data_IF_954601695091
#
_entry.id   IF_954601695091
#
_cell.length_a   1.000
_cell.length_b   1.000
_cell.length_c   1.000
_cell.angle_alpha   90.00
_cell.angle_beta   90.00
_cell.angle_gamma   90.00
#
_symmetry.space_group_name_H-M   'P 1'
#
loop_
_entity.id
_entity.type
_entity.pdbx_description
1 polymer ?
#
# COMPACT_ATOMS: atom_id res chain seq x y z
N UNK A 1 26.56 8.45 6.22
CA UNK A 1 25.59 7.91 6.86
C UNK A 1 24.16 8.01 5.84
N UNK A 2 23.37 7.54 5.91
CA UNK A 2 22.09 7.07 5.11
C UNK A 2 21.19 7.80 5.71
N UNK A 3 20.49 8.93 4.52
CA UNK A 3 19.62 9.50 5.46
C UNK A 3 18.42 9.00 5.29
N UNK A 4 17.75 8.64 6.46
CA UNK A 4 16.43 7.68 6.52
C UNK A 4 14.86 8.26 5.63
N UNK A 5 14.59 7.85 5.01
CA UNK A 5 13.28 8.12 3.92
C UNK A 5 11.98 7.49 4.42
N UNK A 6 10.70 8.15 4.15
CA UNK A 6 9.44 7.57 4.49
C UNK A 6 9.25 6.93 3.24
N UNK A 7 8.81 5.84 3.16
CA UNK A 7 8.56 5.19 1.87
C UNK A 7 7.22 4.51 1.81
N UNK A 8 6.07 4.89 1.27
CA UNK A 8 5.09 4.12 0.89
C UNK A 8 4.59 3.47 0.15
N UNK A 9 4.21 2.09 0.43
CA UNK A 9 3.95 1.16 -0.75
C UNK A 9 2.80 0.63 -0.77
N UNK A 10 1.85 0.99 -1.52
CA UNK A 10 0.31 1.03 -2.05
C UNK A 10 0.31 -0.69 -2.49
N UNK A 11 -0.31 -1.57 -2.32
CA UNK A 11 -0.37 -3.08 -2.83
C UNK A 11 -2.14 -3.18 -2.64
N UNK A 12 -2.79 -3.90 -3.73
CA UNK A 12 -4.58 -4.32 -3.25
C UNK A 12 -4.27 -4.74 -2.56
N UNK A 13 -3.56 -5.84 -1.77
CA UNK A 13 -3.84 -7.06 -1.34
C UNK A 13 -2.39 -7.09 -0.43
N UNK A 14 -2.01 -7.65 1.11
CA UNK A 14 -1.19 -7.96 1.78
C UNK A 14 -1.11 -8.91 2.92
N UNK A 15 -0.26 -9.48 3.51
CA UNK A 15 -0.77 -10.39 4.65
C UNK A 15 -1.54 -10.05 4.91
N UNK A 16 -2.44 -11.26 6.13
CA UNK A 16 -1.73 -12.54 5.66
C UNK A 16 -2.27 -13.36 4.44
N UNK A 17 -3.03 -12.20 3.62
CA UNK A 17 -2.72 -13.15 2.39
C UNK A 17 -1.95 -13.48 1.24
N UNK A 18 -1.47 -14.33 1.04
CA UNK A 18 -0.36 -14.63 0.53
C UNK A 18 -0.51 -15.59 -1.00
N UNK A 19 -0.04 -14.30 -2.06
CA UNK A 19 -0.32 -14.48 -3.47
C UNK A 19 1.33 -14.13 -3.88
N UNK A 20 1.43 -13.87 -4.97
CA UNK A 20 2.67 -13.36 -5.15
C UNK A 20 3.20 -12.11 -4.96
N UNK A 21 1.78 -11.05 -5.54
CA UNK A 21 2.43 -9.95 -5.32
C UNK A 21 2.27 -9.46 -3.91
N UNK A 22 1.79 -10.13 -2.56
CA UNK A 22 2.02 -9.58 -1.63
C UNK A 22 3.16 -10.44 -0.94
N UNK A 23 3.74 -11.18 -1.20
CA UNK A 23 4.69 -11.82 -1.27
C UNK A 23 6.58 -10.68 -1.68
N UNK A 24 6.01 -10.36 -2.39
CA UNK A 24 6.92 -9.09 -3.23
C UNK A 24 6.73 -8.05 -2.35
N UNK A 25 5.61 -7.66 -1.83
CA UNK A 25 5.55 -6.24 -1.21
C UNK A 25 6.13 -6.39 0.12
N UNK A 26 6.35 -7.67 0.55
CA UNK A 26 6.47 -7.93 2.02
C UNK A 26 8.03 -8.03 1.74
N UNK A 27 8.64 -8.35 0.89
CA UNK A 27 9.88 -8.89 0.52
C UNK A 27 11.14 -7.51 0.42
N UNK A 28 9.68 -6.29 -0.39
CA UNK A 28 10.33 -4.84 -0.52
C UNK A 28 10.36 -4.27 0.49
N UNK A 29 9.53 -4.52 1.36
CA UNK A 29 9.40 -3.50 2.97
C UNK A 29 10.35 -4.07 3.32
N UNK A 30 10.43 -5.17 3.57
CA UNK A 30 11.45 -5.81 4.63
C UNK A 30 12.93 -5.18 3.96
N UNK A 31 13.52 -5.14 3.15
CA UNK A 31 14.61 -5.06 2.22
C UNK A 31 14.75 -3.55 2.82
N UNK A 32 13.83 -2.48 2.30
CA UNK A 32 14.10 -1.41 2.66
C UNK A 32 14.21 -0.91 4.56
N UNK A 33 13.59 -1.51 4.56
CA UNK A 33 13.30 -0.76 6.00
C UNK A 33 15.16 -1.30 6.72
N UNK A 34 15.90 -2.50 6.18
CA UNK A 34 16.83 -3.20 6.61
C UNK A 34 17.93 -1.89 6.26
N UNK A 35 17.76 -0.97 5.28
CA UNK A 35 18.89 -0.31 4.80
C UNK A 35 18.48 0.88 4.91
N UNK A 36 17.45 0.89 6.34
CA UNK A 36 17.40 2.15 7.16
C UNK A 36 16.01 2.71 7.04
N UNK A 37 15.13 2.53 5.91
CA UNK A 37 14.14 3.39 5.48
C UNK A 37 12.74 3.07 6.58
N UNK A 38 11.96 4.36 6.72
CA UNK A 38 11.17 3.86 7.36
C UNK A 38 9.49 3.66 6.13
N UNK A 39 9.09 2.12 6.56
CA UNK A 39 7.64 2.04 5.48
C UNK A 39 6.34 1.90 6.09
N UNK A 40 5.71 2.59 5.01
CA UNK A 40 4.45 2.34 5.81
C UNK A 40 3.84 1.29 4.17
N UNK A 41 3.14 0.35 5.02
CA UNK A 41 2.26 -0.33 2.71
C UNK A 41 0.52 -0.05 3.53
N UNK A 42 0.40 0.66 2.14
CA UNK A 42 -1.19 0.84 2.66
C UNK A 42 -2.37 -0.48 1.16
N UNK A 43 -2.92 -1.15 2.18
CA UNK A 43 -3.42 -2.12 1.28
C UNK A 43 -4.99 -2.12 1.57
N UNK A 44 -5.85 -3.03 0.88
CA UNK A 44 -7.28 -3.15 0.91
C UNK A 44 -7.57 -3.89 2.31
N UNK A 45 -8.72 -3.70 2.83
CA UNK A 45 -9.31 -4.52 3.81
C UNK A 45 -10.62 -5.66 3.70
N UNK A 46 -10.38 -6.84 2.88
CA UNK A 46 -11.50 -7.64 2.61
C UNK A 46 -11.82 -8.45 2.98
N UNK A 47 -11.08 -8.00 4.75
CA UNK A 47 -11.42 -9.89 5.24
C UNK A 47 -11.52 -8.96 6.64
N UNK A 48 -11.88 -8.14 6.75
CA UNK A 48 -12.81 -7.85 8.43
C UNK A 48 -11.15 -7.73 9.45
N UNK A 49 -9.78 -7.26 8.51
CA UNK A 49 -8.68 -6.99 9.94
C UNK A 49 -8.67 -5.55 10.20
N UNK A 50 -7.29 -5.72 11.22
CA UNK A 50 -7.45 -4.30 11.73
C UNK A 50 -6.89 -3.26 10.77
N UNK A 51 -7.92 -2.17 11.10
CA UNK A 51 -7.51 -0.97 9.94
C UNK A 51 -6.06 -0.38 9.82
N UNK A 52 -5.30 -0.67 11.32
CA UNK A 52 -4.16 -0.09 11.57
C UNK A 52 -3.32 -1.50 12.12
N UNK A 53 -2.39 -1.70 11.67
CA UNK A 53 -0.85 -2.62 12.53
C UNK A 53 0.51 -2.56 11.88
N UNK A 54 1.20 -2.27 13.03
CA UNK A 54 2.75 -2.27 13.48
C UNK A 54 2.95 -3.70 13.21
N UNK A 55 3.99 -3.50 11.99
CA UNK A 55 4.75 -5.25 11.71
C UNK A 55 5.93 -4.86 11.82
N UNK A 56 7.11 -6.06 11.41
CA UNK A 56 8.52 -5.74 11.90
C UNK A 56 8.86 -4.91 10.77
N UNK A 57 8.21 -5.45 9.78
CA UNK A 57 8.92 -4.84 8.27
C UNK A 57 8.03 -3.48 7.64
N UNK A 58 6.75 -2.59 8.31
CA UNK A 58 6.37 -1.82 8.24
C UNK A 58 5.63 -1.73 9.03
N UNK A 59 4.73 -0.22 8.88
CA UNK A 59 3.48 -0.25 9.43
C UNK A 59 2.30 -0.08 8.04
N UNK A 60 1.52 -0.80 8.93
CA UNK A 60 0.34 -1.18 7.55
C UNK A 60 -1.19 -0.84 8.08
N UNK A 61 -1.50 0.06 6.84
CA UNK A 61 -2.88 0.54 7.07
C UNK A 61 -3.82 0.02 5.77
N UNK A 62 -4.81 -0.50 6.15
CA UNK A 62 -5.69 -1.64 5.11
C UNK A 62 -7.40 -0.61 5.18
N UNK A 63 -7.51 -0.07 4.03
CA UNK A 63 -8.52 0.84 3.62
C UNK A 63 -9.52 -0.28 3.39
N UNK A 64 -10.78 0.20 4.20
CA UNK A 64 -12.05 -0.31 3.59
C UNK A 64 -12.34 -0.88 2.37
N UNK A 65 -12.96 -2.00 1.98
CA UNK A 65 -13.29 -2.12 0.79
C UNK A 65 -13.65 -3.55 0.12
N UNK A 66 -14.57 -3.37 -0.21
CA UNK A 66 -15.43 -5.05 -0.96
C UNK A 66 -14.89 -5.56 -1.98
N UNK A 67 -14.76 -7.17 -1.47
CA UNK A 67 -14.19 -8.30 -2.07
C UNK A 67 -15.64 -8.66 -3.57
N UNK A 68 -14.64 -8.08 -4.66
CA UNK A 68 -15.33 -8.48 -5.78
C UNK A 68 -14.72 -9.42 -6.67
N UNK A 69 -15.37 -10.15 -7.44
CA UNK A 69 -14.46 -10.76 -7.98
C UNK A 69 -14.21 -12.08 -6.95
N UNK A 70 -14.47 -12.32 -5.90
CA UNK A 70 -13.87 -13.79 -5.09
C UNK A 70 -12.53 -13.14 -4.85
N UNK A 71 -12.01 -12.43 -4.06
CA UNK A 71 -11.32 -11.24 -3.90
C UNK A 71 -9.45 -11.23 -4.81
N UNK A 72 -9.92 -11.15 -5.90
CA UNK A 72 -9.11 -10.84 -6.53
C UNK A 72 -9.28 -9.50 -7.09
N UNK A 73 -10.56 -8.64 -7.04
CA UNK A 73 -10.66 -7.60 -6.74
C UNK A 73 -10.90 -6.36 -6.25
N UNK A 74 -10.22 -5.93 -5.26
CA UNK A 74 -10.85 -4.91 -3.90
C UNK A 74 -11.28 -3.93 -4.67
N UNK A 75 -12.26 -3.55 -3.91
CA UNK A 75 -13.21 -2.14 -4.53
C UNK A 75 -13.03 -0.97 -3.26
N UNK A 76 -12.60 0.18 -3.06
CA UNK A 76 -12.72 0.56 -1.85
C UNK A 76 -14.00 1.38 -1.44
N UNK A 77 -14.43 1.31 -0.12
CA UNK A 77 -15.32 1.70 0.45
C UNK A 77 -15.03 3.56 0.52
N UNK A 78 -15.74 4.19 0.42
CA UNK A 78 -15.25 5.62 0.95
C UNK A 78 -16.51 5.99 2.55
N UNK A 79 -15.87 5.19 3.13
CA UNK A 79 -16.48 5.52 3.87
C UNK A 79 -15.69 6.23 5.60
N UNK A 80 -16.48 6.40 6.76
CA UNK A 80 -15.78 7.50 7.96
C UNK A 80 -13.89 6.64 7.94
N UNK A 81 -14.15 5.22 8.12
CA UNK A 81 -12.79 4.63 7.98
C UNK A 81 -12.32 5.14 7.33
N UNK A 82 -12.12 5.37 5.99
CA UNK A 82 -11.80 5.22 4.39
C UNK A 82 -10.83 6.62 5.07
N UNK A 83 -11.71 7.79 5.18
CA UNK A 83 -11.25 8.72 5.55
C UNK A 83 -10.18 9.42 6.29
N UNK A 84 -10.66 8.50 7.74
CA UNK A 84 -9.57 8.49 8.78
C UNK A 84 -8.15 8.31 8.56
N UNK A 85 -8.25 7.42 7.69
CA UNK A 85 -6.89 6.29 7.27
C UNK A 85 -6.50 7.90 5.96
N UNK A 86 -7.00 8.27 5.16
CA UNK A 86 -6.58 9.39 4.70
C UNK A 86 -6.09 10.61 4.87
N UNK A 87 -6.71 10.93 5.87
CA UNK A 87 -5.87 12.14 6.71
C UNK A 87 -5.24 12.03 7.68
N UNK A 88 -4.71 10.53 8.04
CA UNK A 88 -3.39 10.38 8.30
C UNK A 88 -2.00 10.37 7.77
N UNK A 89 -2.51 9.57 6.46
CA UNK A 89 -1.59 9.19 5.23
C UNK A 89 -1.25 10.77 4.96
N UNK A 90 -2.20 11.97 5.24
CA UNK A 90 -1.94 12.93 4.51
C UNK A 90 -0.72 14.20 5.82
N UNK A 91 -0.92 13.37 6.63
CA UNK A 91 -0.17 14.00 7.65
C UNK A 91 1.24 13.15 7.55
N UNK A 92 1.64 12.60 7.18
CA UNK A 92 3.17 11.55 6.61
C UNK A 92 3.78 12.38 6.01
N UNK A 93 4.86 12.77 6.12
CA UNK A 93 5.40 13.31 5.11
C UNK A 93 6.52 12.34 4.23
N UNK A 94 5.81 11.33 3.35
CA UNK A 94 6.41 10.38 2.29
C UNK A 94 7.27 10.90 1.39
N UNK A 95 8.49 10.52 1.03
CA UNK A 95 9.90 10.78 -0.03
C UNK A 95 9.38 9.87 -0.84
N UNK A 96 8.82 8.55 -1.04
CA UNK A 96 8.26 8.01 -2.54
C UNK A 96 7.24 7.15 -1.71
N UNK A 97 6.20 7.20 -3.26
CA UNK A 97 5.28 6.02 -2.82
C UNK A 97 5.22 5.64 -3.86
N UNK A 98 5.35 3.98 -3.85
CA UNK A 98 5.14 3.31 -4.98
C UNK A 98 3.83 2.38 -4.96
N UNK A 99 3.80 2.23 -5.94
CA UNK A 99 2.45 1.33 -6.33
C UNK A 99 2.51 -0.17 -7.27
N UNK A 100 2.27 -1.09 -5.94
CA UNK A 100 2.56 -2.18 -6.44
C UNK A 100 1.75 -3.20 -7.65
N UNK A 101 0.73 -2.23 -8.04
CA UNK A 101 -0.40 -3.02 -8.40
C UNK A 101 -0.88 -1.95 -9.74
N UNK A 102 -1.56 -2.31 -10.78
CA UNK A 102 -1.89 -1.56 -11.70
C UNK A 102 -3.67 -1.90 -11.68
N UNK A 103 -4.86 -1.03 -12.35
CA UNK A 103 -5.46 -1.20 -12.62
C UNK A 103 -6.40 -1.50 -11.51
N UNK A 104 -6.57 -1.18 -10.39
CA UNK A 104 -7.14 -1.54 -9.10
C UNK A 104 -7.57 0.19 -8.62
N UNK A 105 -8.95 0.19 -7.98
CA UNK A 105 -9.10 1.67 -7.61
C UNK A 105 -8.09 1.88 -6.38
N UNK A 106 -7.39 1.00 -5.90
CA UNK A 106 -6.65 1.25 -4.88
C UNK A 106 -5.06 1.63 -5.59
N UNK A 107 -4.65 1.34 -6.68
CA UNK A 107 -3.70 2.17 -7.51
C UNK A 107 -4.31 3.38 -7.86
N UNK A 108 -5.34 3.82 -7.84
CA UNK A 108 -6.15 4.75 -8.58
C UNK A 108 -6.04 6.05 -7.52
N UNK A 109 -6.38 5.74 -6.12
CA UNK A 109 -6.20 6.14 -5.04
C UNK A 109 -4.56 6.78 -4.41
N UNK A 110 -4.01 5.87 -4.86
CA UNK A 110 -2.51 6.27 -4.69
C UNK A 110 -1.77 6.96 -5.38
N UNK A 111 -1.98 7.12 -6.55
CA UNK A 111 -1.79 7.89 -7.26
C UNK A 111 -1.96 9.46 -7.46
N UNK A 112 -3.57 9.38 -6.93
CA UNK A 112 -4.04 10.73 -6.38
C UNK A 112 -3.48 11.43 -5.05
N UNK A 113 -3.15 10.52 -4.77
CA UNK A 113 -2.61 10.60 -3.09
C UNK A 113 -1.01 11.38 -3.31
N UNK A 114 -0.56 10.66 -4.24
CA UNK A 114 0.84 11.44 -4.28
C UNK A 114 0.85 12.71 -5.13
N UNK A 115 0.14 12.84 -6.08
CA UNK A 115 -0.16 13.76 -6.78
C UNK A 115 -0.49 15.21 -6.00
N UNK A 116 -1.26 15.13 -5.19
CA UNK A 116 -1.85 15.93 -3.75
C UNK A 116 -0.63 16.02 -2.55
N UNK A 117 0.40 15.27 -2.55
CA UNK A 117 1.41 15.21 -1.26
C UNK A 117 2.41 15.78 -2.29
N UNK A 118 2.45 15.92 -3.63
CA UNK A 118 3.42 16.46 -4.64
C UNK A 118 4.51 15.46 -3.99
N UNK A 119 4.73 14.13 -3.82
CA UNK A 119 5.63 13.31 -3.62
C UNK A 119 5.70 12.08 -4.63
N UNK A 120 7.36 12.26 -5.00
CA UNK A 120 7.57 11.19 -6.29
C UNK A 120 6.82 9.66 -5.95
N UNK A 121 6.13 9.40 -7.23
CA UNK A 121 5.43 8.19 -7.60
C UNK A 121 6.32 7.54 -7.94
N UNK A 122 5.99 5.81 -7.64
CA UNK A 122 6.16 4.74 -8.87
C UNK A 122 5.80 4.22 -8.86
N UNK A 123 5.07 3.11 -10.10
CA UNK A 123 4.82 1.93 -10.32
C UNK A 123 5.38 1.17 -10.71
N UNK A 124 4.79 0.12 -10.10
CA UNK A 124 5.69 -1.28 -10.53
C UNK A 124 4.51 -2.25 -11.31
N UNK A 125 4.63 -2.85 -12.35
CA UNK A 125 3.79 -3.81 -12.70
C UNK A 125 4.50 -5.20 -12.25
N UNK A 126 3.58 -5.92 -12.12
CA UNK A 126 3.75 -7.58 -12.20
C UNK A 126 3.10 -8.74 -12.95
N UNK A 127 3.96 -9.16 -13.38
CA UNK A 127 2.93 -10.52 -14.34
C UNK A 127 2.05 -9.74 -15.19
N UNK A 128 2.73 -8.99 -16.06
CA UNK A 128 2.49 -9.42 -17.46
C UNK A 128 3.08 -9.52 -18.37
N UNK A 129 4.10 -10.28 -18.41
CA UNK A 129 4.64 -10.90 -19.30
C UNK A 129 4.62 -12.42 -19.29
N UNK A 130 4.49 -12.42 -19.55
CA UNK A 130 4.84 -13.32 -19.45
C UNK A 130 4.20 -14.04 -19.83
N UNK A 131 4.05 -13.65 -20.17
CA UNK A 131 4.63 -14.22 -20.34
C UNK A 131 4.08 -14.63 -21.02
#
# INVERSE_FOLDING_TARGET
MKEMKKICIFSAQYLPHMGGVERYTYNLAKQLKEQGNKITVVTSNTENLKTFEQKEEADVYRLPAYDAMNGRYPVLKLNRQFFQIHKRLLKENFDLIMINTRFYPHSVYGTILAKKMKTRCIMVEHGTSHM
#
